data_IF_995196336943
#
_entry.id   IF_995196336943
#
_cell.length_a   1.000
_cell.length_b   1.000
_cell.length_c   1.000
_cell.angle_alpha   90.00
_cell.angle_beta   90.00
_cell.angle_gamma   90.00
#
_symmetry.space_group_name_H-M   'P 1'
#
loop_
_entity.id
_entity.type
_entity.pdbx_description
1 polymer ?
#
# COMPACT_ATOMS: atom_id res chain seq x y z
N UNK A 1 8.70 3.94 -0.06
CA UNK A 1 9.02 5.69 0.38
C UNK A 1 8.10 6.12 -0.02
N UNK A 2 7.79 6.04 -1.55
CA UNK A 2 7.01 7.36 -2.21
C UNK A 2 5.32 6.78 -2.01
N UNK A 3 4.81 5.59 -1.79
CA UNK A 3 3.66 5.44 -1.06
C UNK A 3 3.07 6.16 0.11
N UNK A 4 4.31 6.28 0.96
CA UNK A 4 4.28 7.07 2.40
C UNK A 4 4.01 8.13 2.09
N UNK A 5 4.92 9.02 1.36
CA UNK A 5 4.75 10.50 0.75
C UNK A 5 3.36 10.49 0.05
N UNK A 6 2.89 9.46 -0.95
CA UNK A 6 1.80 9.37 -1.66
C UNK A 6 0.31 10.18 -0.15
N UNK A 7 0.30 8.88 0.80
CA UNK A 7 -0.63 8.84 1.59
C UNK A 7 -0.43 9.97 2.41
N UNK A 8 0.63 10.80 2.71
CA UNK A 8 1.11 11.85 3.47
C UNK A 8 0.14 13.40 2.65
N UNK A 9 0.94 13.17 1.65
CA UNK A 9 0.09 14.66 0.62
C UNK A 9 -1.31 14.14 0.24
N UNK A 10 -1.72 13.03 0.37
CA UNK A 10 -3.32 12.70 0.59
C UNK A 10 -4.08 13.35 2.03
N UNK A 11 -3.74 13.55 3.00
CA UNK A 11 -3.88 13.36 4.43
C UNK A 11 -3.85 14.79 4.51
N UNK A 12 -2.66 15.79 4.12
CA UNK A 12 -2.86 17.17 4.29
C UNK A 12 -3.93 17.53 2.97
N UNK A 13 -3.86 17.05 2.04
CA UNK A 13 -5.14 17.26 1.28
C UNK A 13 -6.76 17.66 1.60
N UNK A 14 -6.53 16.20 2.58
CA UNK A 14 -8.25 16.29 3.20
C UNK A 14 -8.24 17.01 4.46
N UNK A 15 -7.30 17.84 5.10
CA UNK A 15 -7.10 18.54 6.39
C UNK A 15 -7.55 20.01 5.85
N UNK A 16 -7.10 20.38 4.22
CA UNK A 16 -7.75 21.72 4.25
C UNK A 16 -9.20 21.79 3.34
N UNK A 17 -9.66 22.48 4.23
CA UNK A 17 -11.55 22.53 3.92
C UNK A 17 -11.71 24.14 2.71
N UNK A 18 -10.53 24.82 2.69
CA UNK A 18 -10.74 26.29 2.54
C UNK A 18 -10.43 26.20 1.69
N UNK A 19 -10.15 25.40 0.54
CA UNK A 19 -10.75 25.70 -1.04
C UNK A 19 -11.84 24.58 -1.25
N UNK A 20 -12.43 24.31 -0.94
CA UNK A 20 -13.87 23.60 -1.57
C UNK A 20 -14.58 24.74 -1.82
N UNK A 21 -14.74 25.88 -1.62
CA UNK A 21 -15.62 26.91 -2.45
C UNK A 21 -15.42 27.26 -4.05
N UNK A 22 -14.59 26.79 -4.59
CA UNK A 22 -14.16 26.92 -6.04
C UNK A 22 -14.51 25.56 -6.53
N UNK A 23 -15.88 24.98 -7.29
CA UNK A 23 -16.64 24.26 -7.81
C UNK A 23 -15.18 23.44 -9.02
N UNK A 24 -14.87 24.07 -9.64
CA UNK A 24 -13.57 23.94 -10.73
C UNK A 24 -11.82 23.08 -9.84
N UNK A 25 -11.67 23.80 -9.01
CA UNK A 25 -10.72 23.66 -8.14
C UNK A 25 -11.03 21.97 -6.98
N UNK A 26 -12.35 21.76 -6.77
CA UNK A 26 -12.87 20.83 -6.17
C UNK A 26 -13.00 19.58 -7.17
N UNK A 27 -13.22 19.21 -8.40
CA UNK A 27 -13.30 18.48 -9.75
C UNK A 27 -11.57 18.24 -9.88
N UNK A 28 -10.87 18.91 -9.98
CA UNK A 28 -9.26 18.60 -10.52
C UNK A 28 -8.30 18.00 -9.15
N UNK A 29 -9.07 18.41 -7.73
CA UNK A 29 -8.14 17.97 -6.96
C UNK A 29 -8.93 16.35 -6.50
N UNK A 30 -10.21 16.19 -6.54
CA UNK A 30 -10.37 14.76 -6.25
C UNK A 30 -9.56 13.76 -7.86
N UNK A 31 -9.83 14.50 -9.34
CA UNK A 31 -9.22 13.62 -10.46
C UNK A 31 -7.51 13.02 -9.80
N UNK A 32 -7.13 14.16 -9.05
CA UNK A 32 -5.95 14.26 -8.80
C UNK A 32 -5.42 13.18 -7.32
N UNK A 33 -6.73 12.88 -6.73
CA UNK A 33 -6.23 11.80 -5.39
C UNK A 33 -6.72 10.45 -6.22
N UNK A 34 -7.88 10.44 -7.33
CA UNK A 34 -8.18 9.14 -7.64
C UNK A 34 -6.83 8.85 -9.05
N UNK A 35 -6.37 9.71 -9.15
CA UNK A 35 -4.82 9.09 -10.09
C UNK A 35 -3.70 8.72 -9.02
N UNK A 36 -3.75 9.45 -8.14
CA UNK A 36 -2.48 8.97 -6.90
C UNK A 36 -2.99 7.59 -6.63
N UNK A 37 -4.69 7.31 -5.97
CA UNK A 37 -4.94 6.19 -5.68
C UNK A 37 -4.82 4.73 -6.72
N UNK A 38 -4.95 5.06 -8.00
CA UNK A 38 -4.55 4.12 -9.40
C UNK A 38 -3.47 3.56 -9.36
N UNK A 39 -2.71 5.08 -8.91
CA UNK A 39 -0.96 4.46 -9.25
C UNK A 39 -0.61 3.92 -7.97
N UNK A 40 -1.00 3.89 -6.63
CA UNK A 40 -0.69 2.99 -5.56
C UNK A 40 -0.80 1.68 -5.63
N UNK A 41 -2.22 1.64 -6.43
CA UNK A 41 -2.84 -0.02 -6.26
C UNK A 41 -2.32 -0.32 -7.54
N UNK A 42 -1.57 0.42 -8.46
CA UNK A 42 -1.10 -0.46 -9.42
C UNK A 42 0.71 -0.88 -9.18
N UNK A 43 1.08 -0.15 -8.01
CA UNK A 43 2.21 -0.06 -7.35
C UNK A 43 2.28 -1.54 -6.19
N UNK A 44 1.31 -2.04 -5.68
CA UNK A 44 1.15 -2.53 -4.91
C UNK A 44 1.21 -4.17 -5.16
N UNK A 45 1.12 -4.56 -6.36
CA UNK A 45 0.61 -5.64 -7.16
C UNK A 45 2.08 -6.01 -7.45
N UNK A 46 2.94 -5.20 -8.28
CA UNK A 46 4.39 -5.70 -8.14
C UNK A 46 5.40 -5.69 -7.06
N UNK A 47 5.02 -5.05 -6.25
CA UNK A 47 5.46 -5.35 -4.89
C UNK A 47 4.95 -6.66 -4.24
N UNK A 48 4.19 -6.92 -4.17
CA UNK A 48 3.39 -8.48 -3.49
C UNK A 48 4.16 -9.57 -4.73
N UNK A 49 4.41 -9.40 -6.07
CA UNK A 49 5.34 -9.78 -6.85
C UNK A 49 6.75 -10.68 -6.69
N UNK A 50 7.26 -8.98 -6.14
CA UNK A 50 8.75 -9.56 -5.78
C UNK A 50 9.07 -9.77 -4.72
N UNK A 51 8.25 -9.73 -3.53
CA UNK A 51 8.55 -10.68 -2.44
C UNK A 51 7.50 -11.76 -2.50
N UNK A 52 6.78 -12.64 -3.12
CA UNK A 52 6.50 -13.88 -3.36
C UNK A 52 7.91 -14.13 -4.33
N UNK A 53 8.56 -13.88 -5.45
CA UNK A 53 9.49 -14.42 -5.93
C UNK A 53 10.60 -14.42 -4.69
N UNK A 54 10.88 -13.77 -4.21
CA UNK A 54 12.14 -13.16 -3.18
C UNK A 54 12.18 -14.59 -1.93
N UNK A 55 10.78 -15.00 -1.40
CA UNK A 55 10.79 -16.02 -0.63
C UNK A 55 10.55 -17.40 -1.31
N UNK A 56 10.36 -17.24 -2.91
CA UNK A 56 10.39 -18.67 -3.02
C UNK A 56 12.38 -18.82 -3.82
N UNK A 57 12.84 -17.81 -3.80
CA UNK A 57 14.72 -17.95 -4.10
C UNK A 57 14.59 -18.22 -2.99
N UNK A 58 14.66 -17.51 -1.83
CA UNK A 58 14.70 -18.33 -0.26
C UNK A 58 14.61 -19.42 -0.02
N UNK A 59 13.86 -20.22 -0.41
CA UNK A 59 12.91 -21.67 -0.09
C UNK A 59 14.23 -22.28 -0.97
N UNK A 60 13.99 -21.99 -2.63
CA UNK A 60 15.35 -22.87 -3.21
C UNK A 60 16.84 -22.86 -2.31
N UNK A 61 17.18 -21.88 -1.30
CA UNK A 61 18.50 -21.91 -1.21
C UNK A 61 18.60 -22.25 0.04
N UNK A 62 17.35 -22.65 0.75
CA UNK A 62 17.01 -23.58 2.19
C UNK A 62 17.88 -22.68 3.23
N UNK A 63 17.39 -21.23 3.33
CA UNK A 63 17.41 -20.57 4.52
C UNK A 63 16.21 -20.30 5.21
N UNK A 64 16.34 -21.10 6.29
CA UNK A 64 14.61 -21.25 6.96
C UNK A 64 14.40 -20.40 7.61
N UNK A 65 15.25 -19.49 8.00
CA UNK A 65 15.69 -18.13 9.25
C UNK A 65 15.16 -17.19 8.39
N UNK A 66 15.50 -16.91 7.51
CA UNK A 66 15.47 -15.29 6.39
C UNK A 66 13.81 -15.78 5.93
N UNK A 67 13.31 -17.45 5.40
CA UNK A 67 11.84 -17.76 4.84
C UNK A 67 11.14 -17.21 6.27
N UNK A 68 11.54 -17.66 7.71
CA UNK A 68 10.67 -17.88 9.10
C UNK A 68 10.09 -16.47 8.93
N UNK A 69 11.04 -15.23 9.01
CA UNK A 69 10.51 -13.96 9.05
C UNK A 69 9.35 -13.44 8.11
N UNK A 70 9.69 -13.79 6.85
CA UNK A 70 9.03 -13.54 5.72
C UNK A 70 7.58 -14.23 5.73
N UNK A 71 7.58 -15.44 6.33
CA UNK A 71 6.13 -16.19 6.17
C UNK A 71 5.37 -15.42 6.67
N UNK A 72 5.10 -14.93 7.89
CA UNK A 72 3.87 -13.84 8.27
C UNK A 72 3.70 -12.91 7.89
N UNK A 73 4.47 -12.42 6.95
CA UNK A 73 4.19 -11.03 5.99
C UNK A 73 3.35 -11.73 4.47
N UNK A 74 3.95 -13.11 4.00
CA UNK A 74 3.35 -13.91 2.81
C UNK A 74 2.28 -14.12 3.37
N UNK A 75 1.96 -14.69 4.36
CA UNK A 75 0.76 -15.46 4.60
C UNK A 75 -0.41 -13.94 4.92
N UNK A 76 -0.23 -12.72 5.62
CA UNK A 76 -0.80 -11.47 5.02
C UNK A 76 -1.25 -10.93 4.13
N UNK A 77 0.16 -11.44 3.01
CA UNK A 77 -0.43 -10.78 1.75
C UNK A 77 -1.66 -12.04 1.16
N UNK A 78 -1.70 -13.45 1.11
CA UNK A 78 -2.19 -14.08 0.90
C UNK A 78 -3.36 -14.24 1.51
N UNK A 79 -4.03 -13.71 2.85
CA UNK A 79 -5.15 -13.43 3.59
C UNK A 79 -5.76 -12.16 2.72
N UNK A 80 -4.93 -11.22 2.65
CA UNK A 80 -5.41 -9.96 1.68
C UNK A 80 -5.97 -10.17 0.73
N UNK A 81 -5.57 -11.47 -0.16
CA UNK A 81 -5.59 -11.68 -1.15
C UNK A 81 -6.94 -12.53 -1.45
N UNK A 82 -7.10 -13.07 -0.69
CA UNK A 82 -8.40 -14.41 -0.44
C UNK A 82 -9.55 -13.47 0.12
N UNK A 83 -9.23 -12.78 0.98
CA UNK A 83 -10.54 -12.15 1.66
C UNK A 83 -11.19 -10.82 1.09
N UNK A 84 -9.91 -9.81 -0.12
CA UNK A 84 -10.09 -9.37 -0.80
C UNK A 84 -10.51 -9.65 -2.19
N UNK A 85 -11.71 -10.05 -2.56
CA UNK A 85 -12.21 -10.58 -3.67
C UNK A 85 -11.67 -9.47 -4.51
N UNK A 86 -10.82 -10.24 -5.61
CA UNK A 86 -10.04 -8.91 -6.62
C UNK A 86 -11.44 -8.38 -7.74
N UNK A 87 -11.55 -7.18 -7.57
CA UNK A 87 -12.01 -6.29 -8.32
C UNK A 87 -13.58 -6.68 -8.96
N UNK A 88 -14.23 -7.32 -8.05
CA UNK A 88 -16.09 -7.82 -8.03
C UNK A 88 -16.68 -6.39 -8.17
N UNK A 89 -16.83 -6.04 -9.18
CA UNK A 89 -17.87 -4.83 -9.02
C UNK A 89 -17.11 -3.57 -8.86
N UNK A 90 -17.42 -2.57 -10.05
CA UNK A 90 -17.27 -1.03 -10.15
C UNK A 90 -17.27 -0.39 -9.18
N UNK A 91 -17.77 -0.64 -7.79
CA UNK A 91 -18.56 0.07 -6.39
C UNK A 91 -17.41 0.03 -5.30
N UNK A 92 -16.56 -0.71 -5.18
CA UNK A 92 -15.50 -0.88 -4.32
C UNK A 92 -14.71 0.03 -4.21
N UNK A 93 -14.52 0.63 -5.31
CA UNK A 93 -13.14 1.81 -4.97
C UNK A 93 -13.93 3.30 -5.33
N UNK A 94 -14.88 3.72 -4.48
CA UNK A 94 -15.31 5.05 -4.59
C UNK A 94 -14.56 5.60 -3.80
N UNK A 95 -13.97 7.07 -4.73
CA UNK A 95 -12.66 7.76 -4.10
C UNK A 95 -13.66 8.16 -2.53
N UNK A 96 -14.95 8.53 -2.01
CA UNK A 96 -15.36 8.53 -0.61
C UNK A 96 -14.80 7.32 0.37
N UNK A 97 -14.73 6.06 0.04
CA UNK A 97 -14.49 4.90 0.53
C UNK A 97 -13.01 4.83 1.21
N UNK A 98 -11.83 5.12 -0.17
CA UNK A 98 -10.58 5.14 -0.30
C UNK A 98 -10.15 6.15 0.99
N UNK A 99 -10.69 7.51 0.89
CA UNK A 99 -10.52 9.06 1.74
C UNK A 99 -11.08 8.84 2.67
N UNK A 100 -11.25 7.56 3.09
CA UNK A 100 -12.04 7.39 4.51
C UNK A 100 -10.72 7.37 5.84
N UNK A 101 -10.94 8.45 6.18
CA UNK A 101 -9.65 8.67 7.84
C UNK A 101 -9.20 7.33 8.05
N UNK A 102 -10.29 6.61 8.76
CA UNK A 102 -9.71 5.40 9.00
C UNK A 102 -8.88 4.73 8.35
N UNK A 103 -9.12 4.27 7.51
CA UNK A 103 -8.44 3.86 5.98
C UNK A 103 -7.40 4.01 5.56
N UNK A 104 -7.52 5.12 5.76
CA UNK A 104 -6.14 5.96 5.50
C UNK A 104 -5.14 6.13 6.33
N UNK A 105 -5.33 6.29 7.68
CA UNK A 105 -4.50 5.78 8.96
C UNK A 105 -3.97 4.31 8.90
N UNK A 106 -4.61 3.44 8.72
CA UNK A 106 -4.16 1.83 8.58
C UNK A 106 -3.74 2.07 7.85
N UNK A 107 -3.71 2.33 6.39
CA UNK A 107 -2.77 2.04 5.22
C UNK A 107 -1.24 2.84 5.32
N UNK A 108 -1.61 4.14 5.92
CA UNK A 108 0.03 4.49 6.35
C UNK A 108 0.49 3.83 7.34
N UNK A 109 0.27 3.08 8.29
CA UNK A 109 0.54 2.48 9.40
C UNK A 109 1.14 1.54 8.70
N UNK A 110 0.36 0.87 7.57
CA UNK A 110 0.97 -0.27 6.78
C UNK A 110 2.42 -0.23 6.44
N UNK A 111 1.92 0.60 5.79
CA UNK A 111 3.29 1.29 5.07
C UNK A 111 4.25 1.66 5.48
N UNK A 112 4.61 2.60 6.65
CA UNK A 112 5.43 2.54 7.62
C UNK A 112 6.00 0.74 8.48
N UNK A 113 5.34 -0.28 8.87
CA UNK A 113 5.47 -1.07 9.02
C UNK A 113 6.14 -2.00 8.28
N UNK A 114 5.85 -1.94 6.55
CA UNK A 114 6.28 -2.46 5.78
C UNK A 114 8.10 -1.96 5.13
N UNK A 115 8.48 -0.57 5.67
CA UNK A 115 9.51 0.01 5.69
C UNK A 115 10.52 -0.07 6.43
N UNK A 116 9.73 -0.66 7.91
CA UNK A 116 10.68 -0.78 8.84
C UNK A 116 10.96 -2.31 8.49
N UNK A 117 10.41 -3.22 8.12
CA UNK A 117 10.61 -4.38 7.89
C UNK A 117 11.50 -4.67 6.52
N UNK A 118 11.51 -4.12 5.68
CA UNK A 118 12.28 -4.16 4.18
C UNK A 118 13.93 -3.53 4.45
N UNK A 119 13.64 -2.76 5.61
CA UNK A 119 14.79 -1.81 5.89
C UNK A 119 15.86 -2.58 6.90
N UNK A 120 15.01 -3.53 8.27
CA UNK A 120 16.09 -4.68 8.60
C UNK A 120 15.98 -5.39 7.74
N UNK A 121 15.43 -6.53 6.70
CA UNK A 121 15.93 -7.43 5.75
C UNK A 121 16.81 -6.95 5.08
N UNK A 122 17.11 -5.66 4.50
CA UNK A 122 18.40 -5.21 3.78
C UNK A 122 19.58 -5.00 4.64
N UNK A 123 20.00 -4.88 5.61
CA UNK A 123 20.60 -4.76 6.62
C UNK A 123 21.07 -6.18 7.16
N UNK A 124 19.84 -7.27 7.21
CA UNK A 124 20.41 -8.76 7.25
C UNK A 124 21.19 -9.43 6.05
N UNK A 125 20.21 -8.64 5.00
CA UNK A 125 20.73 -9.37 3.53
C UNK A 125 22.23 -9.32 2.83
N UNK A 126 22.37 -7.94 3.97
CA UNK A 126 24.10 -7.72 3.74
C UNK A 126 25.27 -8.11 4.65
N UNK A 127 24.71 -8.54 6.06
CA UNK A 127 25.83 -9.48 6.65
C UNK A 127 25.28 -10.85 6.67
#
# INVERSE_FOLDING_TARGET
VFQIIAFDELRTDFKSPIDQCNPVHARERLRNIERICFLLRKLVLPEYSIHSLFCIMFLCAQEWLTLGLNVPLLFYHFWRYFRCPADSSELAYDPPAVMNADTLSYCQKEAWCKLAFYLLSFFYYLY
#
